data_IF_289544597905
#
_entry.id   IF_289544597905
#
_cell.length_a   1.000
_cell.length_b   1.000
_cell.length_c   1.000
_cell.angle_alpha   90.00
_cell.angle_beta   90.00
_cell.angle_gamma   90.00
#
_symmetry.space_group_name_H-M   'P 1'
#
loop_
_entity.id
_entity.type
_entity.pdbx_description
1 polymer ?
#
# COMPACT_ATOMS: atom_id res chain seq x y z
N UNK A 1 25.78 -11.98 3.99
CA UNK A 1 24.96 -10.88 3.57
C UNK A 1 23.57 -10.59 3.07
N UNK A 2 22.45 -10.37 3.41
CA UNK A 2 21.37 -10.36 2.93
C UNK A 2 21.74 -10.00 1.40
N UNK A 3 20.79 -10.70 0.12
CA UNK A 3 21.16 -10.19 -1.31
C UNK A 3 20.01 -8.66 -0.98
N UNK A 4 21.04 -7.61 -2.02
CA UNK A 4 19.75 -6.34 -2.34
C UNK A 4 18.62 -6.56 -2.47
N UNK A 5 17.30 -6.08 -2.23
CA UNK A 5 16.39 -5.88 -3.05
C UNK A 5 16.62 -5.19 -4.41
N UNK A 6 15.82 -5.94 -5.57
CA UNK A 6 15.58 -5.62 -6.79
C UNK A 6 14.69 -5.11 -7.48
N UNK A 7 13.72 -5.68 -6.79
CA UNK A 7 12.11 -5.30 -7.25
C UNK A 7 11.24 -5.15 -6.50
N UNK A 8 10.68 -4.04 -6.17
CA UNK A 8 9.85 -3.79 -4.71
C UNK A 8 8.86 -2.67 -4.90
N UNK A 9 7.75 -3.19 -4.88
CA UNK A 9 6.60 -2.55 -4.69
C UNK A 9 5.98 -1.83 -3.75
N UNK A 10 5.89 -0.74 -3.64
CA UNK A 10 5.12 0.57 -3.30
C UNK A 10 3.97 0.56 -3.11
N UNK A 11 2.61 0.10 -2.10
CA UNK A 11 1.50 0.81 -2.00
C UNK A 11 1.10 1.65 -1.70
N UNK A 12 0.64 3.03 -1.50
CA UNK A 12 -0.18 3.46 -0.51
C UNK A 12 -1.27 4.32 -1.62
N UNK A 13 -2.06 5.05 -0.41
CA UNK A 13 -3.07 5.68 -1.15
C UNK A 13 -4.16 6.91 -0.48
N UNK A 14 -4.86 7.70 -0.98
CA UNK A 14 -5.67 8.61 -0.84
C UNK A 14 -5.00 9.70 -0.83
N UNK A 15 -3.80 9.87 -0.30
CA UNK A 15 -3.40 11.30 0.97
C UNK A 15 -2.05 11.23 0.64
N UNK A 16 -1.82 12.31 0.64
CA UNK A 16 -0.40 13.10 1.03
C UNK A 16 0.10 12.24 2.09
N UNK A 17 -0.04 12.30 3.15
CA UNK A 17 0.13 11.85 4.04
C UNK A 17 0.64 10.09 4.04
N UNK A 18 -0.08 9.39 2.64
CA UNK A 18 0.62 8.03 2.82
C UNK A 18 1.52 8.15 1.31
N UNK A 19 1.43 8.94 0.82
CA UNK A 19 2.36 8.95 -0.61
C UNK A 19 3.61 9.09 -0.03
N UNK A 20 3.82 10.65 0.35
CA UNK A 20 5.20 10.95 0.71
C UNK A 20 6.03 9.87 1.88
N UNK A 21 5.59 9.23 2.36
CA UNK A 21 6.91 8.56 2.95
C UNK A 21 6.85 6.94 2.16
N UNK A 22 5.92 6.69 1.41
CA UNK A 22 6.26 5.72 0.27
C UNK A 22 7.26 6.09 -0.83
N UNK A 23 6.87 7.77 -0.98
CA UNK A 23 8.23 8.06 -2.21
C UNK A 23 9.55 7.84 -1.66
N UNK A 24 9.85 8.75 0.01
CA UNK A 24 10.80 8.99 0.65
C UNK A 24 11.46 7.47 0.62
N UNK A 25 10.86 6.33 1.26
CA UNK A 25 10.97 4.64 1.63
C UNK A 25 11.79 4.58 0.04
N UNK A 26 11.00 4.72 -1.29
CA UNK A 26 11.53 4.66 -2.37
C UNK A 26 12.81 4.77 -2.66
N UNK A 27 12.86 6.49 -2.59
CA UNK A 27 13.91 6.68 -3.08
C UNK A 27 15.62 6.19 -1.58
N UNK A 28 15.25 5.92 -0.53
CA UNK A 28 16.20 5.16 0.01
C UNK A 28 16.53 4.29 -0.33
N UNK A 29 15.68 3.27 -0.64
CA UNK A 29 15.71 1.77 -1.46
C UNK A 29 17.03 1.89 -2.94
N UNK A 30 16.51 2.83 -3.57
CA UNK A 30 17.43 3.45 -4.76
C UNK A 30 18.61 3.88 -4.16
N UNK A 31 18.69 4.64 -3.04
CA UNK A 31 20.26 4.99 -2.58
C UNK A 31 20.81 3.90 -2.28
N UNK A 32 20.26 2.70 -1.60
CA UNK A 32 20.92 1.76 -1.36
C UNK A 32 21.16 0.64 -2.22
N UNK A 33 20.61 0.45 -3.48
CA UNK A 33 20.43 -0.35 -4.57
C UNK A 33 20.04 0.66 -5.53
N UNK A 34 20.96 1.09 -6.72
CA UNK A 34 20.77 1.91 -7.28
C UNK A 34 20.07 1.48 -8.59
N UNK A 35 20.07 0.10 -8.92
CA UNK A 35 19.68 -0.83 -10.31
C UNK A 35 17.94 -1.13 -9.61
N UNK A 36 17.55 -1.15 -8.14
CA UNK A 36 16.22 -2.20 -8.21
C UNK A 36 14.91 -1.22 -9.30
N UNK A 37 14.26 -1.88 -9.05
CA UNK A 37 12.84 -1.95 -9.92
C UNK A 37 12.31 -1.30 -9.03
N UNK A 38 11.60 -0.12 -9.46
CA UNK A 38 10.58 0.56 -8.38
C UNK A 38 9.41 0.27 -9.07
N UNK A 39 8.26 -0.32 -8.04
CA UNK A 39 6.78 0.04 -8.68
C UNK A 39 5.80 0.55 -8.04
N UNK A 40 5.40 1.59 -8.01
CA UNK A 40 4.11 1.60 -7.30
C UNK A 40 2.60 1.26 -7.57
N UNK A 41 1.53 1.05 -6.61
CA UNK A 41 0.42 0.55 -7.09
C UNK A 41 -0.61 1.40 -6.05
N UNK A 42 -1.51 1.67 -6.19
CA UNK A 42 -2.77 2.75 -6.20
C UNK A 42 -3.98 2.57 -6.67
N UNK A 43 -4.94 3.37 -5.93
CA UNK A 43 -6.16 3.48 -6.51
C UNK A 43 -6.01 4.11 -7.74
N UNK A 44 -7.20 4.19 -8.78
CA UNK A 44 -7.81 4.99 -9.90
C UNK A 44 -7.35 6.22 -9.44
N UNK A 45 -8.05 6.98 -8.05
CA UNK A 45 -8.61 8.33 -7.71
C UNK A 45 -8.45 8.34 -6.49
N UNK A 46 -6.92 9.38 -6.34
CA UNK A 46 -6.53 9.44 -5.28
C UNK A 46 -5.00 10.32 -5.53
N UNK A 47 -4.69 10.96 -4.19
CA UNK A 47 -3.39 12.07 -5.30
C UNK A 47 -2.47 11.19 -5.54
N UNK A 48 -1.74 9.82 -4.92
CA UNK A 48 -1.12 9.02 -5.52
C UNK A 48 -1.09 8.87 -7.12
N UNK A 49 -1.77 9.17 -7.99
CA UNK A 49 -2.19 9.06 -9.26
C UNK A 49 -1.12 10.28 -10.19
N UNK A 50 -1.50 11.28 -9.53
CA UNK A 50 -0.14 12.48 -9.78
C UNK A 50 0.92 12.18 -9.08
N UNK A 51 0.99 12.38 -7.92
CA UNK A 51 2.24 12.37 -7.04
C UNK A 51 3.59 11.69 -7.78
N UNK A 52 2.80 10.26 -7.77
CA UNK A 52 3.99 8.93 -8.21
C UNK A 52 4.53 9.59 -9.41
N UNK A 53 3.79 9.83 -10.30
CA UNK A 53 4.38 9.85 -11.73
C UNK A 53 5.15 11.14 -11.93
N UNK A 54 4.78 12.27 -10.85
CA UNK A 54 6.11 13.61 -11.15
C UNK A 54 7.16 13.29 -9.95
N UNK A 55 6.95 12.16 -9.21
CA UNK A 55 8.37 11.81 -8.55
C UNK A 55 9.50 10.90 -9.41
N UNK A 56 8.63 10.51 -10.70
CA UNK A 56 9.85 9.58 -11.72
C UNK A 56 9.46 8.23 -11.83
N UNK A 57 8.62 8.12 -10.82
CA UNK A 57 8.19 6.51 -10.40
C UNK A 57 7.10 5.94 -11.24
N UNK A 58 6.92 4.74 -11.87
CA UNK A 58 5.87 3.95 -12.49
C UNK A 58 4.71 3.58 -11.85
N UNK A 59 3.98 4.14 -12.04
CA UNK A 59 2.59 3.49 -11.32
C UNK A 59 1.30 3.04 -12.19
N UNK A 60 1.25 1.91 -11.23
CA UNK A 60 -0.09 1.54 -11.44
C UNK A 60 -1.66 1.13 -10.57
N UNK A 61 -2.62 0.69 -11.23
CA UNK A 61 -3.67 1.22 -10.41
C UNK A 61 -4.55 -0.39 -10.24
N UNK A 62 -4.81 0.07 -8.71
CA UNK A 62 -6.06 -1.47 -8.67
C UNK A 62 -7.58 -1.00 -8.30
N UNK A 63 -8.81 -1.58 -8.88
CA UNK A 63 -10.19 -0.98 -8.74
C UNK A 63 -10.37 -0.83 -7.13
N UNK A 64 -10.13 -0.38 -6.39
CA UNK A 64 -10.26 0.12 -5.08
C UNK A 64 -11.21 1.53 -4.87
N UNK A 65 -12.37 1.73 -4.19
CA UNK A 65 -12.51 2.96 -3.72
C UNK A 65 -13.04 2.59 -2.21
N UNK A 66 -12.96 4.07 -1.30
CA UNK A 66 -13.03 4.32 0.19
C UNK A 66 -14.57 3.98 -0.09
N UNK A 67 -15.06 3.66 1.29
CA UNK A 67 -16.92 3.35 1.65
C UNK A 67 -17.00 4.76 2.40
N UNK A 68 -18.03 4.68 1.66
CA UNK A 68 -18.64 6.40 2.54
C UNK A 68 -19.11 6.48 3.55
N UNK A 69 -19.37 6.80 4.59
CA UNK A 69 -20.07 6.58 6.53
C UNK A 69 -21.51 7.30 6.19
N UNK A 70 -21.97 7.57 4.72
CA UNK A 70 -23.11 8.17 4.56
C UNK A 70 -24.49 7.22 3.69
N UNK A 71 -25.88 7.32 4.36
CA UNK A 71 -26.65 6.98 4.21
C UNK A 71 -27.82 7.40 3.00
N UNK A 72 -27.00 8.63 2.44
CA UNK A 72 -27.97 9.16 1.25
C UNK A 72 -27.72 8.28 -0.17
N UNK A 73 -28.81 8.35 -0.96
CA UNK A 73 -29.12 7.36 -2.14
C UNK A 73 -27.72 7.66 -2.67
N UNK A 74 -26.92 8.52 -3.11
CA UNK A 74 -25.79 8.68 -3.73
C UNK A 74 -24.48 7.92 -3.24
N UNK A 75 -24.37 8.06 -2.31
CA UNK A 75 -23.19 7.34 -1.62
C UNK A 75 -23.48 5.62 -1.29
N UNK A 76 -24.99 5.65 -1.70
CA UNK A 76 -25.08 4.02 -0.98
C UNK A 76 -25.26 3.23 -2.77
N UNK A 77 -24.87 4.01 -3.93
CA UNK A 77 -24.61 3.29 -5.47
C UNK A 77 -23.51 3.79 -5.01
N UNK A 78 -22.29 4.42 -4.42
CA UNK A 78 -20.95 4.61 -4.17
C UNK A 78 -20.27 3.65 -3.68
N UNK A 79 -21.32 3.04 -2.80
CA UNK A 79 -21.04 2.01 -2.19
C UNK A 79 -20.94 0.61 -2.34
N UNK A 80 -21.94 0.37 -3.20
CA UNK A 80 -22.44 -0.80 -3.78
C UNK A 80 -21.12 -1.00 -4.99
N UNK A 81 -21.01 -0.03 -5.70
CA UNK A 81 -19.72 0.02 -6.59
C UNK A 81 -18.69 -0.35 -6.02
N UNK A 82 -18.12 0.17 -4.57
CA UNK A 82 -16.68 -0.18 -3.75
C UNK A 82 -17.12 -1.54 -3.27
N UNK A 83 -18.15 -2.23 -3.54
CA UNK A 83 -18.20 -3.58 -2.76
C UNK A 83 -17.66 -4.45 -4.18
N UNK A 84 -18.41 -3.91 -5.18
CA UNK A 84 -17.59 -4.40 -6.79
C UNK A 84 -16.33 -4.33 -6.74
N UNK A 85 -15.48 -3.74 -6.66
CA UNK A 85 -14.37 -3.45 -6.55
C UNK A 85 -13.44 -4.25 -5.65
N UNK A 86 -14.00 -4.08 -4.25
CA UNK A 86 -13.21 -4.81 -3.09
C UNK A 86 -13.15 -6.63 -3.28
N UNK A 87 -14.05 -6.76 -4.54
CA UNK A 87 -14.17 -8.34 -4.93
C UNK A 87 -12.98 -8.72 -6.17
N UNK A 88 -12.90 -7.05 -6.89
CA UNK A 88 -11.61 -7.60 -8.24
C UNK A 88 -10.89 -6.61 -7.57
N UNK A 89 -10.33 -6.21 -6.81
CA UNK A 89 -8.60 -5.74 -6.60
C UNK A 89 -8.31 -7.05 -6.07
N UNK A 90 -8.45 -8.03 -5.39
CA UNK A 90 -7.67 -9.06 -4.91
C UNK A 90 -7.17 -10.02 -6.14
N UNK A 91 -7.84 -9.59 -7.57
CA UNK A 91 -7.35 -10.80 -8.64
C UNK A 91 -6.40 -9.46 -8.93
N UNK A 92 -6.81 -7.83 -9.29
CA UNK A 92 -5.49 -7.31 -9.32
C UNK A 92 -4.56 -7.17 -9.38
N UNK A 93 -4.54 -7.10 -7.84
CA UNK A 93 -3.33 -7.17 -7.22
C UNK A 93 -2.42 -8.48 -6.99
N UNK A 94 -2.95 -10.18 -7.48
CA UNK A 94 -2.71 -11.19 -7.82
C UNK A 94 -2.12 -10.82 -9.04
N UNK A 95 -2.24 -10.45 -10.46
CA UNK A 95 -2.18 -10.00 -11.32
C UNK A 95 -0.93 -8.79 -11.73
N UNK A 96 -0.74 -8.14 -10.80
CA UNK A 96 0.41 -7.07 -10.83
C UNK A 96 1.64 -8.05 -10.22
N UNK A 97 1.68 -8.85 -8.69
CA UNK A 97 2.32 -9.44 -8.16
C UNK A 97 3.14 -10.99 -8.81
N UNK A 98 2.44 -11.12 -10.06
CA UNK A 98 3.23 -12.32 -10.55
C UNK A 98 3.68 -11.86 -12.23
N UNK A 99 2.99 -10.69 -12.75
CA UNK A 99 3.82 -9.85 -13.77
C UNK A 99 5.23 -8.98 -13.08
N UNK A 100 5.02 -8.15 -12.08
CA UNK A 100 6.28 -7.78 -11.50
C UNK A 100 7.34 -8.85 -11.09
N UNK A 101 6.83 -9.70 -10.31
CA UNK A 101 7.51 -10.55 -9.23
C UNK A 101 8.80 -10.11 -8.32
N UNK A 102 8.17 -8.64 -7.43
CA UNK A 102 8.83 -8.44 -6.17
C UNK A 102 9.14 -9.44 -5.23
N UNK A 103 10.42 -8.85 -4.62
CA UNK A 103 11.07 -9.56 -3.43
C UNK A 103 10.72 -8.95 -2.27
N UNK A 104 9.98 -8.10 -2.58
CA UNK A 104 9.48 -6.88 -1.33
C UNK A 104 7.96 -5.90 -1.68
N UNK A 105 7.07 -5.67 -0.54
CA UNK A 105 6.16 -4.98 -0.78
C UNK A 105 5.95 -4.26 0.70
N UNK A 106 5.77 -2.83 0.43
CA UNK A 106 5.57 -2.11 1.45
C UNK A 106 4.51 -1.39 1.23
N UNK A 107 3.47 -1.16 2.19
CA UNK A 107 2.37 -0.17 1.95
C UNK A 107 2.83 0.65 3.16
N UNK A 108 2.28 2.08 2.61
CA UNK A 108 2.01 3.11 3.84
C UNK A 108 0.57 3.89 4.58
N UNK A 109 -0.01 2.92 3.93
CA UNK A 109 -1.49 3.36 4.45
C UNK A 109 -2.08 3.71 3.30
N UNK A 110 -3.27 4.45 3.29
CA UNK A 110 -4.54 4.18 2.87
C UNK A 110 -5.07 2.71 2.16
N UNK A 111 -6.83 2.78 2.07
CA UNK A 111 -7.39 1.92 1.40
C UNK A 111 -7.09 1.24 0.14
N UNK A 112 -6.07 1.75 -0.49
CA UNK A 112 -5.56 0.64 -1.65
C UNK A 112 -4.31 0.44 -1.26
N UNK A 113 -3.80 0.04 -0.24
CA UNK A 113 -2.22 -0.73 0.22
C UNK A 113 -2.93 -2.07 0.50
N UNK A 114 -4.50 -2.10 1.04
CA UNK A 114 -4.73 -3.63 1.59
C UNK A 114 -5.16 -4.86 0.61
N UNK A 115 -5.62 -4.72 -0.56
CA UNK A 115 -5.73 -5.80 -1.16
C UNK A 115 -3.91 -6.25 -1.65
N UNK A 116 -3.13 -5.49 -2.05
CA UNK A 116 -1.87 -5.45 -2.39
C UNK A 116 -1.09 -6.51 -1.59
N UNK A 117 -1.01 -5.33 -0.31
CA UNK A 117 -0.45 -6.16 1.15
C UNK A 117 -0.86 -7.41 1.06
N UNK A 118 -2.11 -7.75 1.41
CA UNK A 118 -2.80 -8.93 1.82
C UNK A 118 -2.57 -9.67 0.68
N UNK A 119 -2.58 -9.66 -0.66
CA UNK A 119 -1.89 -10.76 -1.85
C UNK A 119 -1.07 -11.10 -1.89
N UNK A 120 0.13 -10.55 -1.17
CA UNK A 120 1.64 -10.14 -1.33
C UNK A 120 2.01 -11.38 -0.17
N UNK A 121 1.47 -11.05 0.82
CA UNK A 121 1.54 -12.13 2.48
C UNK A 121 0.98 -13.44 2.08
N UNK A 122 -0.09 -13.37 1.39
CA UNK A 122 -0.57 -14.83 1.18
C UNK A 122 0.07 -15.82 -0.37
N UNK A 123 0.77 -14.76 -0.65
CA UNK A 123 1.70 -15.73 -1.79
C UNK A 123 3.52 -15.57 -1.19
N UNK A 124 3.55 -14.94 0.22
CA UNK A 124 4.75 -15.42 0.78
C UNK A 124 5.90 -14.71 0.26
N UNK A 125 4.91 -13.44 -0.50
CA UNK A 125 6.33 -12.29 -0.82
C UNK A 125 6.42 -11.55 0.41
N UNK A 126 7.84 -11.31 0.96
CA UNK A 126 7.95 -10.24 2.15
C UNK A 126 7.46 -8.67 1.75
N UNK A 127 6.40 -8.82 3.53
CA UNK A 127 5.95 -7.38 3.79
C UNK A 127 6.16 -6.84 4.50
N UNK A 128 6.24 -5.60 4.42
CA UNK A 128 6.29 -4.29 5.25
C UNK A 128 4.86 -3.68 5.56
N UNK A 129 4.94 -2.79 6.25
CA UNK A 129 3.74 -1.84 6.27
C UNK A 129 4.20 -0.66 7.52
N UNK A 130 4.22 0.54 6.38
CA UNK A 130 4.80 1.83 7.51
C UNK A 130 3.18 2.34 7.97
N UNK A 131 3.35 3.03 9.14
CA UNK A 131 2.59 3.88 9.83
C UNK A 131 3.46 5.26 10.14
N UNK A 132 2.52 6.14 9.53
CA UNK A 132 3.03 7.72 9.69
C UNK A 132 2.38 8.42 10.87
N UNK A 133 1.41 8.23 11.35
CA UNK A 133 0.21 8.37 12.73
C UNK A 133 0.70 8.04 13.35
N UNK A 134 0.44 8.83 15.00
CA UNK A 134 0.37 8.42 16.81
C UNK A 134 -0.21 7.19 16.87
N UNK A 135 -1.16 7.62 16.04
CA UNK A 135 -2.72 6.32 16.04
C UNK A 135 -2.65 5.89 14.84
N UNK A 136 -2.68 4.22 14.59
CA UNK A 136 -2.25 3.89 13.69
C UNK A 136 -4.27 4.19 12.58
N UNK A 137 -4.13 3.88 11.51
CA UNK A 137 -4.90 3.90 10.70
C UNK A 137 -5.59 2.48 10.71
N UNK A 138 -6.79 2.72 10.02
CA UNK A 138 -7.98 1.25 9.89
C UNK A 138 -7.13 0.35 8.87
N UNK A 139 -6.45 1.23 8.16
CA UNK A 139 -5.98 -0.08 7.13
C UNK A 139 -4.52 -1.00 7.29
N UNK A 140 -3.67 -0.05 8.34
CA UNK A 140 -2.74 -0.46 8.80
C UNK A 140 -3.11 -1.41 10.04
N UNK A 141 -4.29 -1.02 10.58
CA UNK A 141 -4.39 -1.95 11.51
C UNK A 141 -4.96 -3.13 11.37
N UNK A 142 -5.53 -3.40 10.41
CA UNK A 142 -6.42 -4.32 9.65
C UNK A 142 -5.02 -5.24 9.08
N UNK A 143 -3.75 -4.53 8.30
CA UNK A 143 -2.91 -5.65 7.54
C UNK A 143 -1.93 -5.86 8.55
N UNK A 144 -2.01 -5.48 10.09
CA UNK A 144 -0.87 -6.30 11.16
C UNK A 144 -0.99 -8.08 11.27
N UNK A 145 -2.26 -8.23 11.00
CA UNK A 145 -2.29 -9.78 11.03
C UNK A 145 -1.39 -10.37 9.52
N UNK A 146 -1.09 -9.49 8.49
CA UNK A 146 -0.92 -10.34 7.43
C UNK A 146 0.80 -9.53 7.25
N UNK A 147 1.31 -8.51 7.64
CA UNK A 147 2.41 -7.75 7.44
C UNK A 147 3.79 -8.56 7.85
N UNK A 148 4.56 -8.65 7.88
CA UNK A 148 6.19 -9.37 7.97
C UNK A 148 7.09 -8.96 9.22
N UNK A 149 6.35 -7.53 8.75
CA UNK A 149 6.89 -6.13 9.69
C UNK A 149 5.99 -5.05 9.50
N UNK A 150 6.28 -4.08 11.11
CA UNK A 150 5.26 -3.15 10.79
C UNK A 150 7.12 -2.07 11.37
N UNK A 151 6.74 -1.11 10.80
CA UNK A 151 7.44 0.48 10.97
C UNK A 151 6.61 1.33 11.53
N UNK A 152 7.07 2.03 12.33
CA UNK A 152 6.09 2.96 13.02
C UNK A 152 6.79 4.45 12.93
N UNK A 153 6.43 5.70 12.72
CA UNK A 153 6.69 6.57 12.74
C UNK A 153 6.99 7.24 14.17
N UNK A 154 6.19 6.95 15.27
CA UNK A 154 5.91 7.50 16.15
C UNK A 154 6.32 6.22 17.03
N UNK A 155 6.76 6.30 18.29
CA UNK A 155 7.29 5.10 19.29
C UNK A 155 5.97 4.95 20.08
N UNK A 156 5.23 6.45 20.43
CA UNK A 156 3.73 5.68 20.88
C UNK A 156 2.73 5.16 20.30
N UNK A 157 3.03 4.94 18.79
CA UNK A 157 1.94 4.23 17.88
C UNK A 157 2.11 2.57 18.27
N UNK A 158 3.43 2.42 18.93
CA UNK A 158 3.99 0.50 19.07
C UNK A 158 2.70 0.16 19.96
N UNK A 159 2.28 0.74 20.61
CA UNK A 159 1.37 0.15 21.84
C UNK A 159 0.29 -0.63 21.21
N UNK A 160 -0.35 -0.33 20.25
CA UNK A 160 -1.83 -0.03 19.11
C UNK A 160 -1.58 -1.59 18.68
N UNK A 161 -0.45 -1.97 18.21
CA UNK A 161 -0.08 -3.50 17.66
C UNK A 161 0.48 -4.61 18.50
N UNK A 162 -0.27 -5.81 18.27
CA UNK A 162 0.35 -6.84 19.10
C UNK A 162 1.64 -7.61 18.38
N UNK A 163 2.30 -7.03 17.80
CA UNK A 163 3.74 -7.56 17.41
C UNK A 163 3.94 -6.56 17.25
N UNK A 164 5.37 -6.70 18.33
CA UNK A 164 6.46 -5.33 18.88
C UNK A 164 7.38 -5.80 17.40
#
# INVERSE_FOLDING_TARGET
MANPLQRVIFTCGGTAGHVNPAIALAQLALAKNPQAQILFVGAERGLEKDLVPKAGYEFKTVHISSFHRSFKPAELKHNLISVGNLLRAPGEARAILRAFRPDAVVGTGGYASYPLVKAAARAKIPTAVHESNAVPGLTTQMLETYADRIMVGFESCRKHYRRP
#
